data_IF_749438015910
#
_entry.id   IF_749438015910
#
_cell.length_a   1.000
_cell.length_b   1.000
_cell.length_c   1.000
_cell.angle_alpha   90.00
_cell.angle_beta   90.00
_cell.angle_gamma   90.00
#
_symmetry.space_group_name_H-M   'P 1'
#
loop_
_entity.id
_entity.type
_entity.pdbx_description
1 polymer ?
#
# COMPACT_ATOMS: atom_id res chain seq x y z
N UNK A 1 9.25 -28.24 37.52
CA UNK A 1 8.84 -29.25 36.30
C UNK A 1 7.90 -28.53 35.61
N UNK A 2 8.12 -27.82 34.50
CA UNK A 2 7.04 -27.11 33.63
C UNK A 2 6.79 -28.07 32.10
N UNK A 3 5.35 -28.51 32.40
CA UNK A 3 5.59 -29.56 31.27
C UNK A 3 4.90 -28.66 29.69
N UNK A 4 5.44 -29.86 28.95
CA UNK A 4 5.85 -29.20 27.12
C UNK A 4 4.24 -29.31 26.58
N UNK A 5 3.82 -28.11 26.43
CA UNK A 5 3.28 -27.70 25.16
C UNK A 5 2.20 -28.60 24.30
N UNK A 6 1.01 -28.05 23.81
CA UNK A 6 0.95 -27.90 22.33
C UNK A 6 0.09 -26.71 21.48
N UNK A 7 0.13 -25.44 21.86
CA UNK A 7 -0.28 -24.53 21.07
C UNK A 7 0.56 -23.09 20.74
N UNK A 8 1.10 -23.12 20.27
CA UNK A 8 1.52 -22.22 19.18
C UNK A 8 0.47 -21.97 18.25
N UNK A 9 -0.29 -21.24 18.33
CA UNK A 9 -1.34 -20.47 17.32
C UNK A 9 -1.85 -19.08 17.56
N UNK A 10 -1.27 -17.98 16.61
CA UNK A 10 -2.29 -16.70 16.17
C UNK A 10 -2.36 -15.73 17.57
N UNK A 11 -2.19 -15.63 19.21
CA UNK A 11 -2.81 -15.25 20.22
C UNK A 11 -1.66 -13.89 20.00
N UNK A 12 -0.26 -13.98 19.97
CA UNK A 12 0.52 -13.04 20.05
C UNK A 12 1.05 -12.17 18.97
N UNK A 13 0.62 -13.08 17.89
CA UNK A 13 0.38 -11.33 16.40
C UNK A 13 -0.74 -10.49 16.68
N UNK A 14 -1.72 -11.14 17.17
CA UNK A 14 -3.14 -10.56 17.63
C UNK A 14 -3.14 -9.40 18.70
N UNK A 15 -2.24 -9.74 19.72
CA UNK A 15 -1.75 -9.07 21.26
C UNK A 15 -1.26 -7.87 20.83
N UNK A 16 0.30 -8.49 19.67
CA UNK A 16 1.09 -7.40 19.45
C UNK A 16 0.04 -6.35 18.74
N UNK A 17 -0.57 -6.75 18.19
CA UNK A 17 -1.57 -5.93 16.71
C UNK A 17 -2.50 -5.51 17.70
N UNK A 18 -3.10 -5.60 18.75
CA UNK A 18 -3.82 -4.78 19.66
C UNK A 18 -3.31 -3.82 20.41
N UNK A 19 -2.32 -4.03 20.34
CA UNK A 19 -1.19 -3.16 21.77
C UNK A 19 -0.54 -1.97 20.81
N UNK A 20 -0.30 -2.25 19.07
CA UNK A 20 0.09 -1.54 18.22
C UNK A 20 -0.96 -0.89 17.88
N UNK A 21 -2.47 -0.88 17.87
CA UNK A 21 -3.87 -0.17 17.75
C UNK A 21 -3.87 0.09 18.90
N UNK A 22 -3.85 0.33 19.47
CA UNK A 22 -4.33 0.93 21.28
C UNK A 22 -3.14 2.35 21.07
N UNK A 23 -1.68 1.84 20.78
CA UNK A 23 -0.47 2.82 20.56
C UNK A 23 -0.35 3.78 19.36
N UNK A 24 -0.90 3.07 18.34
CA UNK A 24 -1.05 3.80 17.25
C UNK A 24 -2.13 4.39 16.92
N UNK A 25 -2.82 5.72 17.41
CA UNK A 25 -3.67 6.31 16.59
C UNK A 25 -3.70 6.70 15.18
N UNK A 26 -3.94 5.49 14.36
CA UNK A 26 -3.66 5.72 12.89
C UNK A 26 -4.38 6.81 12.18
N UNK A 27 -3.36 8.22 12.15
CA UNK A 27 -4.42 9.18 11.90
C UNK A 27 -5.09 8.91 10.62
N UNK A 28 -6.58 9.21 10.93
CA UNK A 28 -7.53 9.08 9.40
C UNK A 28 -7.46 9.75 8.62
N UNK A 29 -7.18 9.82 7.05
CA UNK A 29 -6.85 10.46 6.35
C UNK A 29 -7.45 10.38 5.23
N UNK A 30 -8.55 11.39 4.23
CA UNK A 30 -9.11 11.23 3.35
C UNK A 30 -8.42 11.21 2.16
N UNK A 31 -8.03 9.64 1.46
CA UNK A 31 -7.08 9.45 0.22
C UNK A 31 -7.70 10.30 -0.65
N UNK A 32 -9.02 10.53 -1.01
CA UNK A 32 -9.76 10.90 -2.31
C UNK A 32 -9.29 12.40 -2.24
N UNK A 33 -8.86 13.39 -0.91
CA UNK A 33 -8.96 14.42 -1.35
C UNK A 33 -7.28 14.81 -1.14
N UNK A 34 -6.37 14.37 -1.43
CA UNK A 34 -5.08 14.39 -1.53
C UNK A 34 -4.57 14.85 -3.05
N UNK A 35 -3.86 15.85 -3.54
CA UNK A 35 -3.14 15.75 -4.43
C UNK A 35 -2.09 15.24 -4.70
N UNK A 36 -1.63 14.05 -5.04
CA UNK A 36 -0.60 12.99 -5.23
C UNK A 36 0.25 12.90 -6.24
N UNK A 37 1.77 13.10 -5.50
CA UNK A 37 3.11 13.25 -7.14
C UNK A 37 2.54 11.98 -7.51
N UNK A 38 2.84 12.42 -9.16
CA UNK A 38 2.53 10.97 -10.18
C UNK A 38 3.71 10.32 -9.65
N UNK A 39 5.13 10.61 -9.21
CA UNK A 39 6.21 9.77 -8.55
C UNK A 39 6.29 8.85 -7.64
N UNK A 40 5.34 9.45 -6.90
CA UNK A 40 4.66 8.41 -5.29
C UNK A 40 4.00 7.29 -5.99
N UNK A 41 2.64 7.87 -7.16
CA UNK A 41 1.72 6.64 -7.43
C UNK A 41 2.52 5.62 -8.15
N UNK A 42 3.56 6.12 -8.59
CA UNK A 42 4.33 5.22 -9.78
C UNK A 42 4.89 4.02 -9.02
N UNK A 43 5.04 3.96 -7.92
CA UNK A 43 5.88 3.77 -6.53
C UNK A 43 4.95 2.11 -6.38
N UNK A 44 4.00 1.84 -6.79
CA UNK A 44 3.06 0.82 -6.30
C UNK A 44 2.23 0.48 -7.75
N UNK A 45 2.23 -0.57 -8.22
CA UNK A 45 1.55 -0.88 -9.51
C UNK A 45 0.15 -0.59 -8.87
N UNK A 46 -0.67 -0.18 -9.68
CA UNK A 46 -2.49 -0.48 -10.10
C UNK A 46 -3.08 -1.49 -8.98
N UNK A 47 -2.29 -2.86 -10.12
CA UNK A 47 -3.63 -3.99 -9.42
C UNK A 47 -2.63 -4.30 -8.05
N UNK A 48 -1.93 -4.07 -7.84
CA UNK A 48 -1.45 -4.14 -6.30
C UNK A 48 -2.20 -3.36 -5.03
N UNK A 49 -2.29 -1.85 -5.33
CA UNK A 49 -2.74 -1.51 -5.10
C UNK A 49 -4.38 -1.25 -4.75
N UNK A 50 -4.74 -2.11 -5.82
CA UNK A 50 -6.73 -2.38 -5.72
C UNK A 50 -6.53 -3.82 -5.02
N UNK A 51 -5.39 -4.54 -5.14
CA UNK A 51 -5.63 -5.99 -4.61
C UNK A 51 -5.76 -5.68 -3.24
N UNK A 52 -4.82 -5.09 -2.56
CA UNK A 52 -4.41 -4.96 -1.19
C UNK A 52 -5.32 -3.39 -0.48
N UNK A 53 -6.22 -3.09 -1.15
CA UNK A 53 -6.76 -1.99 -0.72
C UNK A 53 -5.58 -0.65 -0.08
N UNK A 54 -4.92 -0.30 -1.07
CA UNK A 54 -4.00 0.31 -0.75
C UNK A 54 -3.15 1.67 -1.41
N UNK A 55 -3.06 2.51 -1.10
CA UNK A 55 -2.35 3.96 -2.39
C UNK A 55 -1.42 4.93 -1.33
N UNK A 56 -0.45 4.96 -1.84
CA UNK A 56 0.61 5.60 -1.90
C UNK A 56 0.28 7.00 -1.51
N UNK A 57 0.37 7.74 -0.74
CA UNK A 57 0.26 9.03 -0.84
C UNK A 57 1.20 10.32 -0.45
N UNK A 58 2.52 10.37 -0.25
CA UNK A 58 3.40 10.76 0.40
C UNK A 58 4.48 10.01 0.20
N UNK A 59 5.93 10.79 0.05
CA UNK A 59 6.88 10.01 0.28
C UNK A 59 8.33 11.32 0.64
N UNK A 60 8.67 11.29 2.37
CA UNK A 60 9.59 12.19 2.95
C UNK A 60 10.61 11.52 2.51
N UNK A 61 11.73 11.53 2.24
CA UNK A 61 12.99 10.80 2.19
C UNK A 61 12.90 9.45 2.02
N UNK A 62 13.14 8.55 2.79
CA UNK A 62 13.07 6.95 2.60
C UNK A 62 11.89 6.08 3.72
N UNK A 63 11.06 7.18 4.22
CA UNK A 63 9.80 6.91 4.54
C UNK A 63 8.42 7.19 3.32
N UNK A 64 7.40 6.27 3.44
CA UNK A 64 6.52 6.50 2.47
C UNK A 64 5.25 6.27 2.85
N UNK A 65 4.43 7.56 3.31
CA UNK A 65 3.45 7.47 3.50
C UNK A 65 2.10 6.38 2.61
N UNK A 66 1.24 5.67 3.35
CA UNK A 66 0.62 4.44 2.82
C UNK A 66 -0.33 4.78 3.55
N UNK A 67 -1.65 5.59 2.22
CA UNK A 67 -3.23 4.62 2.95
C UNK A 67 -3.90 3.52 2.78
N UNK A 68 -4.49 3.03 3.57
CA UNK A 68 -4.83 1.11 3.68
C UNK A 68 -6.73 1.16 4.30
N UNK A 69 -6.83 0.75 3.64
CA UNK A 69 -8.52 0.60 4.56
C UNK A 69 -8.30 -0.56 5.27
N UNK A 70 -7.12 -1.22 5.32
CA UNK A 70 -6.91 -2.51 6.38
C UNK A 70 -5.80 -2.12 6.68
N UNK A 71 -5.10 -1.40 7.83
CA UNK A 71 -4.23 -1.24 8.18
C UNK A 71 -3.11 -2.84 8.82
N UNK A 72 -4.06 -3.53 9.53
CA UNK A 72 -3.56 -4.89 9.44
C UNK A 72 -2.80 -6.09 8.71
N UNK A 73 -3.51 -5.76 7.66
CA UNK A 73 -2.62 -6.18 6.33
C UNK A 73 -0.95 -5.95 6.19
N UNK A 74 -0.43 -6.80 7.42
CA UNK A 74 0.97 -6.55 7.57
C UNK A 74 1.89 -7.22 6.06
N UNK A 75 1.25 -7.84 5.39
CA UNK A 75 1.98 -8.85 4.14
C UNK A 75 1.73 -8.20 3.28
N UNK A 76 0.96 -7.08 3.53
CA UNK A 76 0.86 -5.75 1.92
C UNK A 76 1.91 -4.71 2.33
N UNK A 77 2.22 -4.16 3.39
CA UNK A 77 3.07 -3.44 4.50
C UNK A 77 4.25 -4.02 4.28
N UNK A 78 5.16 -5.08 4.32
CA UNK A 78 6.32 -5.34 4.60
C UNK A 78 6.45 -5.78 2.97
N UNK A 79 5.56 -6.18 2.34
CA UNK A 79 5.74 -6.27 0.40
C UNK A 79 5.52 -4.96 -0.16
N UNK A 80 5.56 -3.73 0.44
CA UNK A 80 5.44 -2.52 -0.03
C UNK A 80 6.86 -2.02 0.04
N UNK A 81 7.24 -2.26 1.89
CA UNK A 81 8.66 -1.98 2.39
C UNK A 81 9.99 -2.64 1.02
N UNK A 82 9.91 -3.73 1.14
CA UNK A 82 10.56 -4.55 0.53
C UNK A 82 10.63 -4.21 -1.56
N UNK A 83 9.50 -3.84 -1.47
CA UNK A 83 9.58 -3.66 -3.08
C UNK A 83 10.15 -2.40 -3.38
N UNK A 84 10.37 -1.50 -2.42
CA UNK A 84 10.60 0.06 -2.17
C UNK A 84 11.52 0.28 -1.66
N UNK A 85 12.15 -0.86 -1.48
CA UNK A 85 13.53 -0.17 0.03
C UNK A 85 13.27 1.05 0.76
N UNK A 86 12.14 1.01 1.48
CA UNK A 86 11.45 2.23 2.14
C UNK A 86 10.60 1.58 3.49
N UNK A 87 10.95 2.67 3.96
CA UNK A 87 9.89 2.66 5.65
C UNK A 87 8.37 2.84 5.01
N UNK A 88 8.03 2.01 5.58
CA UNK A 88 6.15 2.28 5.25
C UNK A 88 5.54 3.05 6.65
N UNK A 89 4.71 4.47 6.93
CA UNK A 89 4.10 4.78 7.82
C UNK A 89 2.56 4.24 7.03
N UNK A 90 1.59 3.87 7.79
CA UNK A 90 0.55 3.33 7.50
C UNK A 90 -0.72 4.75 7.97
N UNK A 91 -1.27 5.57 7.54
CA UNK A 91 -2.33 5.84 7.80
C UNK A 91 -3.57 5.46 6.97
N UNK A 92 -4.99 5.50 7.96
CA UNK A 92 -6.13 4.62 7.43
C UNK A 92 -7.10 5.76 6.94
N UNK A 93 -7.61 4.73 6.19
CA UNK A 93 -8.76 5.75 5.24
C UNK A 93 -9.71 4.72 5.06
N UNK A 94 -10.79 5.66 4.65
CA UNK A 94 -12.41 4.54 4.07
C UNK A 94 -12.18 3.69 3.25
N UNK A 95 -12.60 2.46 2.82
CA UNK A 95 -12.72 1.61 2.11
C UNK A 95 -13.33 2.00 0.97
N UNK A 96 -14.56 2.74 1.19
CA UNK A 96 -14.96 3.83 -0.05
C UNK A 96 -13.82 5.01 -1.03
N UNK A 97 -13.12 5.71 -0.15
CA UNK A 97 -12.38 6.24 -0.54
C UNK A 97 -11.49 5.27 -1.51
N UNK A 98 -10.48 4.52 -0.36
CA UNK A 98 -9.23 3.88 -0.91
C UNK A 98 -10.08 2.97 -2.58
N UNK A 99 -10.78 2.40 -2.72
CA UNK A 99 -11.39 1.70 -3.24
C UNK A 99 -11.57 2.85 -4.90
N UNK A 100 -11.73 3.88 -4.57
CA UNK A 100 -11.72 5.00 -5.68
C UNK A 100 -10.52 5.73 -6.24
N UNK A 101 -9.60 5.75 -4.96
CA UNK A 101 -8.49 6.53 -5.46
C UNK A 101 -7.83 5.69 -6.42
N UNK A 102 -7.53 3.94 -6.41
CA UNK A 102 -6.87 3.80 -7.58
C UNK A 102 -7.37 4.64 -9.41
N UNK A 103 -8.39 4.53 -9.77
CA UNK A 103 -9.23 4.96 -11.00
C UNK A 103 -8.98 6.46 -11.01
N UNK A 104 -8.88 7.25 -10.20
CA UNK A 104 -8.65 8.73 -9.41
C UNK A 104 -6.63 8.79 -10.07
N UNK A 105 -6.06 8.33 -9.49
CA UNK A 105 -4.63 8.80 -9.88
C UNK A 105 -3.60 7.65 -10.87
N UNK A 106 -4.49 6.71 -10.93
CA UNK A 106 -3.37 5.71 -12.26
C UNK A 106 -4.24 6.12 -13.53
N UNK A 107 -5.89 6.20 -13.66
CA UNK A 107 -6.10 6.91 -14.88
C UNK A 107 -5.62 8.18 -15.68
N UNK A 108 -5.00 8.69 -14.56
CA UNK A 108 -4.36 10.44 -14.64
C UNK A 108 -2.80 9.45 -15.43
N UNK A 109 -2.26 8.81 -14.94
CA UNK A 109 -0.82 8.46 -15.39
C UNK A 109 -0.45 7.43 -16.60
N UNK A 110 -1.19 7.49 -17.56
CA UNK A 110 -1.88 7.05 -18.66
C UNK A 110 -0.23 6.99 -19.41
N UNK A 111 0.76 6.51 -19.37
CA UNK A 111 2.39 6.96 -19.89
C UNK A 111 2.43 6.28 -21.01
N UNK A 112 2.78 7.35 -22.13
CA UNK A 112 3.05 7.20 -23.75
C UNK A 112 3.00 5.68 -24.16
N UNK A 113 3.51 4.40 -23.50
CA UNK A 113 3.89 3.60 -23.95
C UNK A 113 2.83 2.54 -25.05
N UNK A 114 2.17 3.35 -25.70
CA UNK A 114 1.29 2.44 -26.88
C UNK A 114 1.68 3.57 -28.20
N UNK A 115 2.78 3.90 -28.36
CA UNK A 115 2.83 4.18 -29.84
C UNK A 115 4.52 3.69 -30.85
N UNK A 116 5.59 2.70 -29.62
CA UNK A 116 6.63 3.03 -30.07
C UNK A 116 6.44 0.93 -31.20
N UNK A 117 6.01 0.14 -30.62
CA UNK A 117 5.38 -1.11 -31.02
C UNK A 117 5.05 -0.94 -32.43
N UNK A 118 4.61 -0.28 -33.41
CA UNK A 118 4.45 -0.59 -34.18
C UNK A 118 5.40 -0.26 -35.55
N UNK A 119 6.64 0.66 -35.39
CA UNK A 119 7.54 0.80 -35.77
C UNK A 119 8.62 -0.66 -36.44
N UNK A 120 8.44 -1.70 -35.71
CA UNK A 120 9.26 -3.01 -35.83
C UNK A 120 8.86 -3.60 -36.50
N UNK A 121 7.47 -3.59 -36.95
CA UNK A 121 6.70 -5.04 -37.98
C UNK A 121 7.76 -4.47 -39.46
N UNK A 122 8.57 -3.84 -39.91
CA UNK A 122 8.60 -3.39 -41.00
C UNK A 122 10.36 -3.79 -41.44
N UNK A 123 10.68 -4.68 -40.50
CA UNK A 123 11.78 -5.44 -40.67
C UNK A 123 11.47 -6.98 -40.40
N UNK A 124 10.30 -7.75 -41.33
CA UNK A 124 10.25 -8.95 -41.49
C UNK A 124 9.54 -9.05 -42.88
#
# INVERSE_FOLDING_TARGET
MYPRVPYLKDHTKIDILKAFLMQYKFPYLPAGSYNIRNEVINLIPEEFSRRHMLVPIDRIGNTLTLAMSNPLDILAITKVEEMNRCNVQVVVSSSAEIHKAPDKYYDKLVPFKSQITNALSWLN
#
